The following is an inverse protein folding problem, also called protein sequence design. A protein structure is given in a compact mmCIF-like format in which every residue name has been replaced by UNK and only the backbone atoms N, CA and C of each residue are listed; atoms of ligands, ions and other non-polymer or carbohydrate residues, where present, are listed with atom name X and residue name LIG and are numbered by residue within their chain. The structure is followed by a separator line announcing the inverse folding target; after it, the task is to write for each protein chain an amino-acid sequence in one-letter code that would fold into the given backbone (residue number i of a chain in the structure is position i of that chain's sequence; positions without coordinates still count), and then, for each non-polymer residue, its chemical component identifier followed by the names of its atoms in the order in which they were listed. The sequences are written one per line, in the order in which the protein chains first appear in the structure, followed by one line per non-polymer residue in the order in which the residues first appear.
data_IF_907561433795
#
_entry.id   IF_907561433795
#
_cell.length_a   1.000
_cell.length_b   1.000
_cell.length_c   1.000
_cell.angle_alpha   90.00
_cell.angle_beta   90.00
_cell.angle_gamma   90.00
#
_symmetry.space_group_name_H-M   'P 1'
#
loop_
_entity.id
_entity.type
_entity.pdbx_description
1 polymer ?
#
# COMPACT_ATOMS: atom_id res chain seq x y z
N UNK A 1 18.26 8.93 -26.15
CA UNK A 1 19.13 7.73 -26.97
C UNK A 1 19.86 7.11 -25.56
N UNK A 2 20.67 8.02 -24.16
CA UNK A 2 21.08 7.02 -23.28
C UNK A 2 20.35 6.50 -22.28
N UNK A 3 18.93 6.84 -22.44
CA UNK A 3 17.71 6.17 -21.06
C UNK A 3 17.79 4.84 -22.00
N UNK A 4 17.40 4.90 -23.39
CA UNK A 4 16.72 3.85 -24.52
C UNK A 4 18.14 2.57 -24.27
N UNK A 5 18.99 2.54 -23.95
CA UNK A 5 20.72 1.61 -24.08
C UNK A 5 20.64 1.24 -23.02
N UNK A 6 19.96 2.47 -21.72
CA UNK A 6 20.03 1.91 -19.95
C UNK A 6 18.66 0.89 -20.01
N UNK A 7 17.62 1.18 -20.43
CA UNK A 7 16.62 0.04 -20.92
C UNK A 7 16.59 -1.16 -21.45
N UNK A 8 17.42 -1.34 -22.59
CA UNK A 8 17.64 -2.61 -23.22
C UNK A 8 18.71 -3.51 -22.15
N UNK A 9 19.64 -3.06 -21.76
CA UNK A 9 20.54 -3.65 -20.47
C UNK A 9 19.37 -4.37 -19.75
N UNK A 10 20.18 -5.86 -19.18
CA UNK A 10 19.09 -6.83 -18.23
C UNK A 10 18.91 -5.75 -17.19
N UNK A 11 20.46 -4.54 -16.50
CA UNK A 11 20.24 -3.54 -15.62
C UNK A 11 18.58 -2.79 -15.70
N UNK A 12 18.15 -2.28 -16.98
CA UNK A 12 17.91 -1.48 -17.40
C UNK A 12 16.10 -2.20 -17.45
N UNK A 13 15.78 -3.08 -17.51
CA UNK A 13 14.59 -4.25 -17.66
C UNK A 13 14.20 -4.87 -16.50
N UNK A 14 15.65 -5.08 -15.40
CA UNK A 14 15.28 -5.33 -13.86
C UNK A 14 14.72 -4.09 -13.25
N UNK A 15 15.33 -2.75 -13.82
CA UNK A 15 14.77 -1.42 -13.27
C UNK A 15 13.67 -0.84 -13.49
N UNK A 16 13.10 -1.41 -14.44
CA UNK A 16 11.67 -1.43 -15.03
C UNK A 16 10.92 -2.10 -14.71
N UNK A 17 10.89 -3.09 -14.84
CA UNK A 17 10.74 -4.23 -14.11
C UNK A 17 9.86 -3.69 -12.72
N UNK A 18 11.18 -3.82 -11.67
CA UNK A 18 11.05 -2.78 -10.24
C UNK A 18 10.13 -1.43 -9.63
N UNK A 19 10.10 -0.45 -10.79
CA UNK A 19 9.22 0.24 -10.94
C UNK A 19 7.59 -0.22 -11.38
N UNK A 20 7.09 -1.51 -12.03
CA UNK A 20 6.08 -1.57 -12.39
C UNK A 20 5.60 -2.53 -11.08
N UNK A 21 6.32 -3.38 -10.81
CA UNK A 21 6.16 -3.88 -9.53
C UNK A 21 5.76 -3.12 -8.37
N UNK A 22 6.56 -2.15 -8.28
CA UNK A 22 6.62 -1.49 -6.97
C UNK A 22 5.13 -0.44 -7.14
N UNK A 23 4.92 -0.09 -8.47
CA UNK A 23 3.81 0.83 -8.91
C UNK A 23 2.71 -0.05 -8.61
N UNK A 24 2.52 -1.32 -9.32
CA UNK A 24 1.37 -2.10 -8.82
C UNK A 24 1.03 -2.45 -7.56
N UNK A 25 2.38 -2.54 -6.20
CA UNK A 25 2.19 -2.80 -5.12
C UNK A 25 1.48 -1.30 -4.35
N UNK A 26 1.45 -0.43 -4.84
CA UNK A 26 1.30 1.20 -4.04
C UNK A 26 -0.40 1.40 -4.58
N UNK A 27 -0.66 0.66 -5.78
CA UNK A 27 -2.26 0.64 -6.52
C UNK A 27 -3.43 -0.40 -5.45
N UNK A 28 -2.47 -1.75 -4.94
CA UNK A 28 -2.65 -2.63 -4.35
C UNK A 28 -2.94 -1.87 -2.67
N UNK A 29 -1.92 -1.57 -2.52
CA UNK A 29 -2.14 -1.14 -0.73
C UNK A 29 -3.51 0.18 -0.71
N UNK A 30 -3.12 0.82 -1.88
CA UNK A 30 -4.14 1.90 -1.98
C UNK A 30 -5.83 1.11 -2.03
N UNK A 31 -6.37 0.49 -2.85
CA UNK A 31 -7.48 -0.31 -3.02
C UNK A 31 -7.43 -0.75 -1.68
N UNK A 32 -6.93 -1.38 -1.37
CA UNK A 32 -7.18 -2.13 0.44
C UNK A 32 -7.03 -1.39 1.55
N UNK A 33 -6.23 -0.18 1.32
CA UNK A 33 -6.92 1.08 2.66
C UNK A 33 -8.16 1.40 2.02
N UNK A 34 -8.55 2.15 0.55
CA UNK A 34 -9.36 2.49 0.27
C UNK A 34 -10.97 1.59 0.80
N UNK A 35 -10.95 0.34 0.89
CA UNK A 35 -11.72 -0.68 0.89
C UNK A 35 -12.26 -0.96 2.43
N UNK A 36 -11.18 -1.06 3.38
CA UNK A 36 -11.15 -0.56 4.75
C UNK A 36 -11.43 1.29 5.21
N UNK A 37 -11.41 1.69 5.19
CA UNK A 37 -11.38 3.38 5.13
C UNK A 37 -13.37 3.12 5.08
N UNK A 38 -13.66 2.79 3.50
CA UNK A 38 -15.09 2.96 3.18
C UNK A 38 -15.84 2.44 4.14
N UNK A 39 -15.53 1.06 4.72
CA UNK A 39 -15.87 1.06 5.80
C UNK A 39 -15.91 1.18 7.56
N UNK A 40 -14.95 2.13 7.35
CA UNK A 40 -14.95 2.35 8.36
C UNK A 40 -15.82 4.13 8.60
N UNK A 41 -15.93 4.40 7.41
CA UNK A 41 -16.80 5.74 7.23
C UNK A 41 -18.42 5.37 7.23
N UNK A 42 -18.47 4.06 6.16
CA UNK A 42 -19.86 3.95 6.86
C UNK A 42 -20.21 3.56 8.03
N UNK A 43 -19.68 2.52 8.83
CA UNK A 43 -19.88 2.36 9.96
C UNK A 43 -20.11 3.35 11.24
N UNK A 44 -18.75 4.72 10.66
CA UNK A 44 -19.15 5.93 11.46
C UNK A 44 -20.70 6.66 11.14
N UNK A 45 -20.95 6.63 10.19
CA UNK A 45 -22.26 7.24 9.66
C UNK A 45 -23.26 6.34 10.18
N UNK A 46 -23.04 5.14 10.40
CA UNK A 46 -24.51 4.06 11.13
C UNK A 46 -24.77 4.13 12.43
N UNK A 47 -23.39 4.10 13.43
CA UNK A 47 -23.53 4.08 14.39
C UNK A 47 -22.84 4.81 15.59
N UNK A 48 -23.49 6.15 15.33
CA UNK A 48 -23.30 7.35 15.64
C UNK A 48 -22.90 7.17 17.20
N UNK A 49 -23.46 6.77 18.11
CA UNK A 49 -23.24 6.38 20.06
C UNK A 49 -22.93 5.46 20.42
N UNK A 50 -22.50 4.33 20.11
CA UNK A 50 -21.64 3.21 20.55
C UNK A 50 -20.19 2.74 19.98
N UNK A 51 -19.62 3.99 20.75
CA UNK A 51 -18.26 3.79 19.67
C UNK A 51 -16.88 3.61 20.30
N UNK A 52 -16.39 3.37 21.17
CA UNK A 52 -15.14 3.56 22.24
C UNK A 52 -14.67 2.07 21.42
N UNK A 53 -15.37 0.80 21.98
CA UNK A 53 -14.65 -0.67 21.42
C UNK A 53 -14.78 -0.88 20.18
N UNK A 54 -15.97 -0.51 19.38
CA UNK A 54 -15.92 -0.89 18.05
C UNK A 54 -14.70 0.09 17.01
N UNK A 55 -14.57 1.26 17.76
CA UNK A 55 -13.32 2.10 17.19
C UNK A 55 -11.65 0.87 17.23
N UNK A 56 -11.91 0.43 18.08
CA UNK A 56 -10.53 0.26 18.53
C UNK A 56 -10.03 -1.30 17.65
N UNK A 57 -11.02 -2.18 17.58
CA UNK A 57 -10.97 -3.06 17.15
C UNK A 57 -10.93 -3.14 15.74
N UNK A 58 -11.24 -1.99 15.10
CA UNK A 58 -11.31 -1.38 13.77
C UNK A 58 -10.35 -0.24 13.08
N UNK A 59 -9.76 0.21 13.84
CA UNK A 59 -8.15 0.79 13.78
C UNK A 59 -7.14 -0.60 13.38
N UNK A 60 -7.10 -1.83 14.44
CA UNK A 60 -6.25 -2.79 14.24
C UNK A 60 -5.66 -3.02 12.45
N UNK A 61 -7.11 -3.34 11.74
CA UNK A 61 -6.75 -3.50 10.66
C UNK A 61 -6.49 -2.31 9.61
N UNK A 62 -6.03 -1.01 9.74
CA UNK A 62 -5.85 0.59 9.22
C UNK A 62 -3.96 0.12 9.68
N UNK A 63 -3.96 0.28 10.61
CA UNK A 63 -2.70 -0.35 11.40
C UNK A 63 -1.95 -1.38 10.78
N UNK A 64 -2.81 -2.54 10.75
CA UNK A 64 -1.82 -3.69 10.26
C UNK A 64 -1.37 -3.41 8.73
N UNK A 65 -2.63 -2.73 8.10
CA UNK A 65 -2.16 -2.23 6.84
C UNK A 65 -1.15 -0.96 6.52
N UNK A 66 -1.22 -0.64 7.58
CA UNK A 66 -0.05 0.52 7.32
C UNK A 66 1.57 0.11 7.84
N UNK A 67 1.51 -1.30 8.86
CA UNK A 67 2.48 -1.59 9.10
C UNK A 67 3.40 -2.66 7.72
N UNK A 68 2.38 -3.50 7.36
CA UNK A 68 2.77 -4.26 6.06
C UNK A 68 3.34 -3.61 5.00
N UNK A 69 2.60 -2.04 4.57
CA UNK A 69 2.81 -1.40 3.61
C UNK A 69 4.56 -0.74 3.78
N UNK A 70 4.84 -0.10 5.22
CA UNK A 70 5.77 0.38 5.55
C UNK A 70 6.80 -0.90 5.43
N UNK A 71 6.80 -1.60 5.61
CA UNK A 71 7.77 -3.36 5.52
C UNK A 71 8.28 -3.49 4.14
N UNK A 72 7.16 -3.48 3.41
CA UNK A 72 7.03 -3.70 1.96
C UNK A 72 8.20 -2.81 1.43
N UNK A 73 7.61 -1.40 1.58
CA UNK A 73 8.64 -0.10 0.95
C UNK A 73 10.11 -0.75 1.34
N UNK A 74 10.22 -0.48 2.96
CA UNK A 74 11.96 -0.55 3.57
C UNK A 74 12.51 -1.72 2.97
N UNK A 75 11.72 -3.09 2.70
CA UNK A 75 12.19 -4.50 2.18
C UNK A 75 12.74 -3.95 0.70
N UNK A 76 11.84 -3.42 0.16
CA UNK A 76 12.18 -2.76 -1.11
C UNK A 76 12.99 -2.06 -1.41
N UNK A 77 13.16 -0.93 -0.75
CA UNK A 77 14.11 0.21 -0.50
C UNK A 77 15.94 -0.49 -0.17
N UNK A 78 15.72 -1.57 0.62
CA UNK A 78 17.10 -1.71 0.96
C UNK A 78 17.55 -3.35 0.54
N UNK A 79 16.62 -4.22 0.05
CA UNK A 79 17.41 -5.06 -0.75
C UNK A 79 17.65 -4.67 -2.56
N UNK A 80 17.13 -3.43 -2.67
CA UNK A 80 17.62 -2.46 -4.12
C UNK A 80 18.85 -1.24 -3.91
#
# INVERSE_FOLDING_TARGET
MLLSLLTASPLGTNLVSLQTITGMLHLCFGVAFLIIFLRFCRDYFIYKHRFPQAIQRRKAPLIVLAIVYAVTMFAIYFLW
#
